data_IF_951175975892
#
_entry.id   IF_951175975892
#
_cell.length_a   1.000
_cell.length_b   1.000
_cell.length_c   1.000
_cell.angle_alpha   90.00
_cell.angle_beta   90.00
_cell.angle_gamma   90.00
#
_symmetry.space_group_name_H-M   'P 1'
#
loop_
_entity.id
_entity.type
_entity.pdbx_description
1 polymer ?
#
# COMPACT_ATOMS: atom_id res chain seq x y z
N UNK A 1 2.35 -5.04 -18.79
CA UNK A 1 1.86 -4.73 -17.10
C UNK A 1 2.74 -3.87 -16.59
N UNK A 2 2.73 -2.96 -16.17
CA UNK A 2 3.44 -1.75 -15.87
C UNK A 2 3.67 -1.43 -14.28
N UNK A 3 4.44 -2.04 -13.21
CA UNK A 3 4.66 -1.45 -12.03
C UNK A 3 5.63 -1.18 -11.64
N UNK A 4 6.04 -0.23 -10.23
CA UNK A 4 7.09 -0.22 -9.76
C UNK A 4 8.19 -1.49 -9.21
N UNK A 5 7.23 -2.31 -9.05
CA UNK A 5 7.88 -3.66 -7.98
C UNK A 5 6.70 -4.29 -7.99
N UNK A 6 6.93 -5.64 -6.96
CA UNK A 6 6.19 -6.31 -6.71
C UNK A 6 6.20 -6.54 -4.86
N UNK A 7 4.65 -6.15 -4.51
CA UNK A 7 4.55 -6.46 -3.23
C UNK A 7 3.67 -7.37 -3.08
N UNK A 8 3.50 -8.05 -1.75
CA UNK A 8 2.55 -8.99 -1.43
C UNK A 8 1.67 -8.90 -0.28
N UNK A 9 0.56 -8.89 0.52
CA UNK A 9 -0.11 -8.91 1.16
C UNK A 9 0.15 -8.79 2.47
N UNK A 10 0.98 -9.45 3.02
CA UNK A 10 2.27 -8.94 4.30
C UNK A 10 2.68 -7.25 3.73
N UNK A 11 3.29 -7.73 3.06
CA UNK A 11 3.87 -6.01 3.26
C UNK A 11 3.01 -4.81 3.27
N UNK A 12 2.30 -5.33 2.19
CA UNK A 12 0.92 -4.30 2.43
C UNK A 12 0.53 -3.75 3.81
N UNK A 13 0.19 -4.67 4.87
CA UNK A 13 -0.39 -5.26 5.75
C UNK A 13 1.01 -4.59 7.18
N UNK A 14 1.93 -4.85 7.04
CA UNK A 14 2.63 -4.43 7.74
C UNK A 14 3.64 -3.11 7.94
N UNK A 15 3.35 -2.46 6.49
CA UNK A 15 3.39 -0.93 5.98
C UNK A 15 2.29 -0.22 6.61
N UNK A 16 1.04 -0.88 6.28
CA UNK A 16 -0.44 0.44 6.65
C UNK A 16 -0.34 -0.14 8.53
N UNK A 17 0.31 -0.94 9.12
CA UNK A 17 -0.10 -1.13 10.80
C UNK A 17 0.98 0.23 10.84
N UNK A 18 2.13 0.25 10.31
CA UNK A 18 3.01 1.50 10.71
C UNK A 18 2.84 2.62 10.11
N UNK A 19 2.40 3.15 9.71
CA UNK A 19 1.69 4.31 8.62
C UNK A 19 0.49 4.75 9.81
N UNK A 20 -0.51 3.60 10.89
CA UNK A 20 -1.66 3.76 10.76
C UNK A 20 -1.88 3.22 12.23
N UNK A 21 -1.17 3.67 13.23
CA UNK A 21 -0.66 2.77 14.70
C UNK A 21 -2.14 3.62 15.41
N UNK A 22 -3.02 4.64 14.98
CA UNK A 22 -4.17 4.95 15.82
C UNK A 22 -5.34 3.44 15.32
N UNK A 23 -4.53 3.13 13.94
CA UNK A 23 -6.10 1.98 13.64
C UNK A 23 -5.63 0.22 13.13
N UNK A 24 -4.15 -0.33 14.04
CA UNK A 24 -3.13 -1.14 13.45
C UNK A 24 -3.92 -2.06 14.06
N UNK A 25 -5.24 -2.26 14.70
CA UNK A 25 -5.91 -3.20 15.79
C UNK A 25 -6.68 -3.59 13.96
N UNK A 26 -7.20 -2.99 12.97
CA UNK A 26 -7.88 -3.21 12.42
C UNK A 26 -7.16 -3.87 11.20
N UNK A 27 -6.11 -3.66 11.40
CA UNK A 27 -5.41 -3.97 10.36
C UNK A 27 -4.72 -5.30 10.05
N UNK A 28 -5.09 -7.10 9.04
CA UNK A 28 -4.12 -8.08 10.08
C UNK A 28 -2.93 -7.69 10.17
N UNK A 29 -2.41 -8.38 11.42
CA UNK A 29 -1.47 -8.89 11.36
C UNK A 29 -0.69 -10.02 10.81
N UNK A 30 -0.85 -11.02 10.37
CA UNK A 30 -0.56 -12.07 9.64
C UNK A 30 0.63 -12.58 10.19
N UNK A 31 1.83 -12.40 9.56
CA UNK A 31 3.39 -13.15 9.64
C UNK A 31 4.49 -12.08 9.56
N UNK A 32 4.26 -11.36 10.43
CA UNK A 32 5.08 -9.71 10.09
C UNK A 32 6.80 -10.09 9.58
N UNK A 33 7.60 -9.39 8.35
CA UNK A 33 8.54 -9.75 7.73
C UNK A 33 8.48 -10.77 6.85
N UNK A 34 7.41 -11.71 6.58
CA UNK A 34 7.13 -12.47 5.64
C UNK A 34 7.05 -11.92 4.55
N UNK A 35 7.85 -11.71 4.27
CA UNK A 35 7.73 -11.29 2.22
C UNK A 35 7.24 -12.27 0.97
N UNK A 36 6.16 -12.54 0.34
CA UNK A 36 6.27 -13.43 -0.48
C UNK A 36 6.26 -12.70 -2.03
N UNK A 37 6.78 -11.85 -2.34
CA UNK A 37 7.04 -11.18 -3.12
C UNK A 37 7.64 -11.61 -4.51
N UNK A 38 8.39 -12.50 -3.54
CA UNK A 38 9.33 -13.02 -4.80
C UNK A 38 8.88 -14.30 -5.51
N UNK A 39 7.77 -14.61 -4.96
CA UNK A 39 6.95 -16.02 -5.45
C UNK A 39 5.99 -15.52 -6.55
N UNK A 40 5.68 -13.99 -6.92
CA UNK A 40 5.04 -13.54 -7.87
C UNK A 40 5.64 -13.34 -9.12
N UNK A 41 4.86 -12.80 -10.46
CA UNK A 41 5.48 -12.54 -11.18
C UNK A 41 6.18 -11.22 -11.25
N UNK A 42 7.21 -10.95 -11.42
CA UNK A 42 7.54 -9.53 -11.78
C UNK A 42 7.75 -9.00 -13.01
N UNK A 43 7.46 -7.56 -13.04
CA UNK A 43 7.61 -6.52 -13.88
C UNK A 43 9.02 -5.78 -13.63
N UNK A 44 9.55 -5.35 -14.96
CA UNK A 44 10.46 -3.89 -15.41
C UNK A 44 9.90 -3.50 -15.80
N UNK A 45 10.31 -1.92 -15.36
CA UNK A 45 9.83 -0.62 -15.55
C UNK A 45 10.91 0.09 -15.81
N UNK A 46 12.31 -0.66 -15.34
CA UNK A 46 13.30 0.49 -16.27
C UNK A 46 13.65 0.86 -17.32
N UNK A 47 13.09 0.55 -18.67
CA UNK A 47 12.54 1.22 -19.80
C UNK A 47 12.26 2.10 -19.94
N UNK A 48 10.65 1.99 -19.17
CA UNK A 48 10.04 2.89 -19.25
C UNK A 48 10.60 3.90 -18.25
N UNK A 49 11.11 4.28 -17.03
CA UNK A 49 11.89 5.45 -16.54
C UNK A 49 12.76 5.71 -17.07
N UNK A 50 14.07 5.09 -18.14
CA UNK A 50 14.50 5.36 -19.25
C UNK A 50 14.65 6.61 -19.70
N UNK A 51 13.23 5.86 -20.99
CA UNK A 51 12.25 6.57 -22.20
C UNK A 51 11.98 7.54 -21.80
N UNK A 52 10.92 7.83 -20.51
CA UNK A 52 10.31 8.92 -20.10
C UNK A 52 10.76 10.04 -18.82
N UNK A 53 11.74 9.90 -18.88
CA UNK A 53 12.87 10.37 -17.83
C UNK A 53 11.89 10.67 -16.25
N UNK A 54 11.29 9.66 -16.01
CA UNK A 54 10.20 9.43 -14.45
C UNK A 54 10.89 8.83 -13.97
N UNK A 55 10.65 8.50 -12.57
CA UNK A 55 10.53 7.97 -11.60
C UNK A 55 9.92 7.61 -10.52
N UNK A 56 9.39 6.18 -10.63
CA UNK A 56 7.54 5.95 -9.45
C UNK A 56 8.52 6.06 -8.13
N UNK A 57 6.99 6.53 -7.58
CA UNK A 57 6.93 6.41 -5.87
C UNK A 57 7.27 4.90 -5.58
N UNK A 58 7.92 5.08 -4.29
CA UNK A 58 7.73 3.85 -3.30
C UNK A 58 6.50 3.67 -3.35
N UNK A 59 5.96 2.32 -2.40
CA UNK A 59 4.99 1.39 -1.82
C UNK A 59 4.75 2.38 -0.57
N UNK A 60 5.85 2.66 0.21
CA UNK A 60 5.56 3.51 1.35
C UNK A 60 4.58 5.25 1.34
N UNK A 61 5.29 6.07 0.04
CA UNK A 61 4.98 6.92 -0.16
C UNK A 61 3.52 6.82 -0.78
N UNK A 62 3.02 5.98 -1.32
CA UNK A 62 1.66 5.52 -2.13
C UNK A 62 0.79 5.48 -0.61
N UNK A 63 1.13 4.65 0.32
CA UNK A 63 0.72 3.88 1.48
C UNK A 63 0.23 5.10 2.72
N UNK A 64 1.49 6.33 2.85
CA UNK A 64 1.26 7.10 3.44
C UNK A 64 0.27 7.97 3.38
N UNK A 65 0.03 8.58 1.84
CA UNK A 65 -0.96 9.34 1.11
C UNK A 65 -2.66 8.36 1.63
N UNK A 66 -2.53 7.22 0.75
CA UNK A 66 -4.03 6.46 0.47
C UNK A 66 -4.50 5.56 1.94
N UNK A 67 -3.43 5.41 3.32
CA UNK A 67 -4.36 4.78 4.43
C UNK A 67 -4.93 5.91 5.15
N UNK A 68 -4.54 7.07 5.58
CA UNK A 68 -5.02 7.81 5.88
C UNK A 68 -6.67 8.35 5.44
N UNK A 69 -6.64 8.73 4.04
CA UNK A 69 -7.36 9.19 3.27
C UNK A 69 -8.67 7.86 3.32
N UNK A 70 -8.32 6.81 3.13
CA UNK A 70 -9.25 5.00 3.62
C UNK A 70 -10.30 5.09 5.05
N UNK A 71 -9.34 6.29 6.07
CA UNK A 71 -10.24 6.02 7.67
C UNK A 71 -10.75 7.76 7.20
N UNK A 72 -10.17 8.16 6.93
CA UNK A 72 -11.07 9.57 6.86
C UNK A 72 -12.70 9.24 6.07
N UNK A 73 -12.41 9.00 4.66
CA UNK A 73 -13.67 8.64 4.15
C UNK A 73 -14.96 7.70 4.48
N UNK A 74 -14.02 6.59 5.33
CA UNK A 74 -14.85 5.47 6.34
C UNK A 74 -16.05 6.24 7.32
N UNK A 75 -15.25 7.30 8.21
CA UNK A 75 -15.62 8.22 8.63
C UNK A 75 -16.44 9.47 8.61
N UNK A 76 -16.33 9.99 6.88
CA UNK A 76 -17.38 10.78 5.95
C UNK A 76 -18.87 10.03 5.75
N UNK A 77 -18.69 8.62 5.63
CA UNK A 77 -20.00 7.83 4.89
C UNK A 77 -20.67 7.25 6.28
N UNK A 78 -20.03 7.04 7.38
CA UNK A 78 -20.57 6.72 8.61
C UNK A 78 -21.44 8.02 9.70
N UNK A 79 -21.03 9.18 8.74
CA UNK A 79 -21.56 10.63 9.18
C UNK A 79 -22.55 10.94 7.79
N UNK A 80 -22.39 10.53 7.09
CA UNK A 80 -23.41 10.99 5.60
C UNK A 80 -24.66 10.12 5.65
N UNK A 81 -25.09 8.34 6.14
CA UNK A 81 -25.71 7.54 6.40
C UNK A 81 -26.86 7.78 7.58
N UNK A 82 -27.91 8.26 7.63
CA UNK A 82 -28.79 8.32 8.42
C UNK A 82 -29.13 6.64 9.47
N UNK A 83 -29.55 7.02 10.62
CA UNK A 83 -29.93 5.70 11.26
C UNK A 83 -30.82 5.18 10.60
#
# INVERSE_FOLDING_TARGET
MLAQGVYCNQELADLSRRLSAKHHDRIPLGQPGLRESQRHFAVDASETEHVLGISWRRLEDCLADLVPQLFEFERSQARASPP
#
